data_IF_423906032482
#
_entry.id   IF_423906032482
#
_cell.length_a   1.000
_cell.length_b   1.000
_cell.length_c   1.000
_cell.angle_alpha   90.00
_cell.angle_beta   90.00
_cell.angle_gamma   90.00
#
_symmetry.space_group_name_H-M   'P 1'
#
loop_
_entity.id
_entity.type
_entity.pdbx_description
1 polymer ?
#
# COMPACT_ATOMS: atom_id res chain seq x y z
N UNK A 1 -21.08 67.98 -38.32
CA UNK A 1 -21.01 68.74 -38.95
C UNK A 1 -20.12 67.87 -40.64
N UNK A 2 -20.58 68.16 -41.73
CA UNK A 2 -20.16 67.22 -43.11
C UNK A 2 -18.98 65.96 -43.04
N UNK A 3 -20.25 65.02 -43.90
CA UNK A 3 -20.60 65.12 -45.16
C UNK A 3 -19.69 64.60 -46.21
N UNK A 4 -20.15 63.45 -46.79
CA UNK A 4 -19.68 63.53 -48.20
C UNK A 4 -18.72 62.80 -48.86
N UNK A 5 -18.68 61.68 -49.76
CA UNK A 5 -19.33 61.60 -50.61
C UNK A 5 -18.76 60.28 -51.39
N UNK A 6 -19.23 59.07 -51.62
CA UNK A 6 -19.64 58.33 -52.60
C UNK A 6 -18.60 58.19 -53.85
N UNK A 7 -18.02 56.77 -54.42
CA UNK A 7 -18.09 56.72 -56.08
C UNK A 7 -18.15 55.13 -56.03
N UNK A 8 -18.99 54.46 -56.91
CA UNK A 8 -19.65 53.27 -57.90
C UNK A 8 -18.54 53.24 -58.47
N UNK A 9 -17.47 52.17 -58.89
CA UNK A 9 -17.27 51.76 -60.83
C UNK A 9 -17.40 50.27 -60.23
N UNK A 10 -18.34 50.05 -61.37
CA UNK A 10 -18.68 48.60 -62.22
C UNK A 10 -18.06 48.85 -63.50
N UNK A 11 -17.23 47.33 -63.48
CA UNK A 11 -17.02 47.47 -64.81
C UNK A 11 -17.02 45.65 -65.11
N UNK A 12 -17.83 44.83 -65.87
CA UNK A 12 -18.01 43.50 -66.61
C UNK A 12 -17.41 43.41 -67.40
N UNK A 13 -16.71 42.34 -68.05
CA UNK A 13 -16.20 42.02 -69.03
C UNK A 13 -16.28 40.65 -69.37
N UNK A 14 -16.74 39.78 -70.40
CA UNK A 14 -17.50 39.21 -70.73
C UNK A 14 -16.47 37.75 -71.27
N UNK A 15 -16.84 36.64 -70.81
CA UNK A 15 -16.52 35.29 -71.53
C UNK A 15 -15.61 35.17 -72.71
N UNK A 16 -14.74 34.37 -72.74
CA UNK A 16 -14.63 33.44 -74.45
C UNK A 16 -14.30 31.89 -73.55
N UNK A 17 -14.79 31.01 -73.95
CA UNK A 17 -14.24 29.68 -73.82
C UNK A 17 -13.76 29.02 -74.28
N UNK A 18 -12.78 28.23 -74.35
CA UNK A 18 -12.73 27.24 -75.56
C UNK A 18 -12.64 25.43 -74.97
N UNK A 19 -12.90 24.97 -75.22
CA UNK A 19 -13.09 23.52 -74.90
C UNK A 19 -11.32 22.77 -75.57
N UNK A 20 -11.32 21.54 -74.39
CA UNK A 20 -10.38 20.89 -74.73
C UNK A 20 -9.97 19.50 -73.63
N UNK A 21 -10.37 18.23 -73.61
CA UNK A 21 -9.28 17.35 -73.27
C UNK A 21 -9.52 16.88 -71.92
N UNK A 22 -10.27 16.50 -71.66
CA UNK A 22 -10.22 15.05 -70.65
C UNK A 22 -9.29 14.16 -70.27
N UNK A 23 -8.55 13.27 -69.55
CA UNK A 23 -9.24 12.97 -68.50
C UNK A 23 -8.68 13.12 -67.27
N UNK A 24 -9.26 12.86 -65.95
CA UNK A 24 -8.76 12.09 -65.02
C UNK A 24 -8.42 12.79 -63.95
N UNK A 25 -8.83 11.80 -62.84
CA UNK A 25 -8.44 11.71 -61.38
C UNK A 25 -8.39 12.59 -60.78
N UNK A 26 -9.50 13.47 -60.15
CA UNK A 26 -9.05 14.13 -58.72
C UNK A 26 -9.14 13.06 -57.79
N UNK A 27 -7.78 12.90 -57.19
CA UNK A 27 -7.62 12.10 -55.98
C UNK A 27 -7.96 13.98 -55.22
N UNK A 28 -9.19 13.76 -54.20
CA UNK A 28 -9.28 14.63 -53.00
C UNK A 28 -8.39 14.38 -51.73
N UNK A 29 -7.47 15.42 -52.02
CA UNK A 29 -6.67 15.11 -51.14
C UNK A 29 -7.34 16.02 -49.83
N UNK A 30 -7.74 14.87 -48.98
CA UNK A 30 -8.03 14.80 -47.39
C UNK A 30 -6.80 15.24 -46.55
N UNK A 31 -6.53 16.79 -46.58
CA UNK A 31 -5.49 17.23 -45.40
C UNK A 31 -6.04 16.65 -43.89
N UNK A 32 -5.82 15.31 -43.90
CA UNK A 32 -5.98 15.02 -42.61
C UNK A 32 -4.97 16.45 -41.55
N UNK A 33 -5.37 17.15 -40.78
CA UNK A 33 -5.17 17.78 -39.99
C UNK A 33 -4.12 16.68 -38.70
N UNK A 34 -3.31 16.43 -38.64
CA UNK A 34 -2.45 16.02 -37.58
C UNK A 34 -2.68 17.05 -36.32
N UNK A 35 -3.77 16.95 -35.05
CA UNK A 35 -4.29 17.51 -34.39
C UNK A 35 -3.27 17.51 -32.90
N UNK A 36 -1.94 16.91 -33.69
CA UNK A 36 -0.94 16.09 -32.71
C UNK A 36 -1.36 15.93 -31.12
N UNK A 37 -2.86 15.36 -31.09
CA UNK A 37 -3.04 14.18 -29.84
C UNK A 37 -2.43 12.95 -30.27
N UNK A 38 -1.83 12.40 -29.58
CA UNK A 38 -1.77 10.77 -29.47
C UNK A 38 -3.11 10.26 -29.53
N UNK A 39 -3.46 9.51 -30.11
CA UNK A 39 -4.60 8.38 -29.82
C UNK A 39 -4.94 8.06 -28.27
N UNK A 40 -5.95 8.23 -27.75
CA UNK A 40 -6.08 7.91 -25.91
C UNK A 40 -5.94 6.06 -26.12
N UNK A 41 -4.99 5.98 -25.70
CA UNK A 41 -4.53 4.65 -25.23
C UNK A 41 -6.18 3.87 -25.30
N UNK A 42 -6.34 2.93 -25.86
CA UNK A 42 -7.99 2.35 -25.31
C UNK A 42 -7.58 1.49 -24.23
N UNK A 43 -8.54 2.15 -23.38
CA UNK A 43 -8.54 0.98 -22.21
C UNK A 43 -8.80 -0.33 -22.56
N UNK A 44 -8.01 -1.75 -21.88
CA UNK A 44 -7.74 -2.58 -21.74
C UNK A 44 -9.43 -3.55 -21.80
N UNK A 45 -10.22 -4.01 -22.62
CA UNK A 45 -11.00 -4.63 -22.41
C UNK A 45 -11.48 -5.30 -20.88
N UNK A 46 -10.56 -5.69 -20.32
CA UNK A 46 -10.45 -5.90 -19.43
C UNK A 46 -10.06 -5.58 -17.85
N UNK A 47 -10.22 -3.76 -18.19
CA UNK A 47 -10.21 -2.93 -17.10
C UNK A 47 -11.49 -2.40 -16.76
N UNK A 48 -12.03 -3.48 -15.59
CA UNK A 48 -12.92 -3.23 -14.79
C UNK A 48 -12.34 -2.73 -13.21
N UNK A 49 -12.73 -1.39 -12.90
CA UNK A 49 -12.35 -1.26 -11.31
C UNK A 49 -12.94 -2.28 -10.61
N UNK A 50 -12.32 -2.76 -9.63
CA UNK A 50 -12.52 -4.01 -8.49
C UNK A 50 -13.20 -3.13 -7.36
N UNK A 51 -14.13 -3.81 -6.88
CA UNK A 51 -13.79 -3.92 -4.96
C UNK A 51 -12.99 -4.56 -4.47
N UNK A 52 -12.31 -3.51 -3.27
CA UNK A 52 -11.31 -4.30 -2.68
C UNK A 52 -12.22 -4.54 -1.41
N UNK A 53 -12.01 -5.97 -1.23
CA UNK A 53 -11.70 -6.48 0.67
C UNK A 53 -10.61 -6.51 1.30
N UNK A 54 -10.51 -5.74 2.47
CA UNK A 54 -8.78 -5.82 3.39
C UNK A 54 -9.42 -6.24 4.83
N UNK A 55 -8.52 -7.54 5.39
CA UNK A 55 -8.84 -7.06 6.41
C UNK A 55 -7.29 -7.54 7.31
N UNK A 56 -7.35 -6.29 8.32
CA UNK A 56 -6.05 -6.15 9.04
C UNK A 56 -6.35 -6.63 10.19
N UNK A 57 -5.34 -7.47 10.55
CA UNK A 57 -5.56 -8.78 11.82
C UNK A 57 -4.33 -7.85 12.63
N UNK A 58 -4.18 -8.40 13.84
CA UNK A 58 -2.61 -7.99 14.32
C UNK A 58 -2.78 -7.25 16.09
N UNK A 59 -1.75 -6.31 15.87
CA UNK A 59 -1.45 -5.85 17.65
C UNK A 59 -2.16 -4.62 17.92
N UNK A 60 -1.24 -3.79 18.33
CA UNK A 60 -1.53 -2.29 18.80
C UNK A 60 -1.14 -1.18 17.38
N UNK A 61 -0.41 -2.07 16.25
CA UNK A 61 -0.22 -1.15 15.08
C UNK A 61 -1.03 -1.21 14.06
N UNK A 62 -1.97 -2.33 13.74
CA UNK A 62 -3.53 -2.47 13.35
C UNK A 62 -4.11 -1.46 14.09
N UNK A 63 -3.91 -1.51 15.10
CA UNK A 63 -5.45 -0.89 15.69
C UNK A 63 -5.17 0.72 15.79
N UNK A 64 -4.06 0.83 15.19
CA UNK A 64 -3.86 2.36 15.33
C UNK A 64 -3.57 3.10 16.76
N UNK A 65 -2.70 2.51 17.71
CA UNK A 65 -2.67 3.40 18.73
C UNK A 65 -1.07 4.00 18.75
N UNK A 66 -1.77 5.29 18.87
CA UNK A 66 -0.64 6.54 18.90
C UNK A 66 -0.83 7.41 17.97
N UNK A 67 -1.41 7.46 17.09
CA UNK A 67 -2.05 7.85 16.06
C UNK A 67 -2.83 9.03 16.95
N UNK A 68 -2.41 9.85 16.80
CA UNK A 68 -2.53 11.15 17.95
C UNK A 68 -4.38 11.55 17.41
N UNK A 69 -4.46 11.94 15.94
CA UNK A 69 -5.34 12.22 15.07
C UNK A 69 -6.74 11.01 15.29
N UNK A 70 -6.53 9.86 15.89
CA UNK A 70 -7.53 9.08 16.24
C UNK A 70 -8.31 8.44 15.15
N UNK A 71 -7.33 8.71 13.90
CA UNK A 71 -8.26 8.30 12.71
C UNK A 71 -7.97 6.64 12.14
N UNK A 72 -6.98 6.05 12.82
CA UNK A 72 -7.06 4.51 12.75
C UNK A 72 -5.70 3.70 12.28
N UNK A 73 -5.07 5.22 12.18
CA UNK A 73 -3.37 4.75 11.96
C UNK A 73 -3.03 4.76 10.30
N UNK A 74 -2.43 3.39 10.18
CA UNK A 74 -2.06 3.49 8.90
C UNK A 74 -3.53 2.45 7.87
N UNK A 75 -4.38 2.07 8.52
CA UNK A 75 -5.20 1.38 8.06
C UNK A 75 -6.35 2.28 7.15
N UNK A 76 -7.08 3.23 7.64
CA UNK A 76 -6.96 4.88 7.27
C UNK A 76 -6.71 5.18 5.99
N UNK A 77 -5.49 5.55 6.30
CA UNK A 77 -4.68 6.33 5.53
C UNK A 77 -4.36 5.34 4.14
N UNK A 78 -4.01 4.16 4.13
CA UNK A 78 -4.31 2.96 3.07
C UNK A 78 -5.57 2.94 2.20
N UNK A 79 -6.66 2.67 3.01
CA UNK A 79 -8.00 2.87 2.26
C UNK A 79 -8.35 4.13 1.68
N UNK A 80 -7.40 4.94 1.78
CA UNK A 80 -7.93 6.54 1.52
C UNK A 80 -6.96 6.82 0.10
N UNK A 81 -5.67 6.35 -0.02
CA UNK A 81 -4.65 6.43 -0.71
C UNK A 81 -5.24 4.55 -2.15
N UNK A 82 -5.71 3.76 -1.66
CA UNK A 82 -6.41 2.60 -2.29
C UNK A 82 -7.39 3.20 -3.18
N UNK A 83 -8.22 4.04 -2.55
CA UNK A 83 -9.47 4.81 -3.67
C UNK A 83 -9.21 5.68 -4.59
N UNK A 84 -7.84 5.99 -4.37
CA UNK A 84 -7.18 7.09 -5.44
C UNK A 84 -6.93 6.32 -6.87
N UNK A 85 -6.64 5.30 -6.58
CA UNK A 85 -6.41 4.30 -7.87
C UNK A 85 -7.32 4.34 -8.51
N UNK A 86 -7.15 4.05 -10.09
CA UNK A 86 -8.32 3.93 -11.18
C UNK A 86 -8.47 2.56 -11.24
N UNK A 87 -7.78 1.59 -10.50
CA UNK A 87 -8.16 0.17 -10.69
C UNK A 87 -9.04 -0.24 -9.92
N UNK A 88 -9.50 0.96 -8.58
CA UNK A 88 -10.17 0.56 -7.33
C UNK A 88 -11.50 1.23 -7.44
N UNK A 89 -12.53 0.55 -7.55
CA UNK A 89 -13.96 1.13 -7.21
C UNK A 89 -14.34 1.94 -6.02
N UNK A 90 -14.10 1.00 -4.78
CA UNK A 90 -14.54 0.84 -3.67
C UNK A 90 -13.81 -0.28 -2.50
N UNK A 91 -13.21 0.17 -1.59
CA UNK A 91 -12.00 -0.29 -0.02
C UNK A 91 -13.26 -0.93 0.73
N UNK A 92 -13.43 -1.64 1.24
CA UNK A 92 -14.47 -2.32 2.76
C UNK A 92 -12.65 -2.70 3.15
N UNK A 93 -12.51 -1.97 4.20
CA UNK A 93 -11.14 -2.52 5.30
C UNK A 93 -11.77 -2.67 6.96
N UNK A 94 -11.69 -4.02 6.96
CA UNK A 94 -12.06 -4.30 8.67
C UNK A 94 -10.73 -4.15 9.39
N UNK A 95 -11.18 -3.69 10.91
CA UNK A 95 -9.47 -3.36 11.35
C UNK A 95 -10.01 -4.52 12.97
N UNK A 96 -9.41 -5.04 12.31
CA UNK A 96 -8.83 -6.42 13.85
C UNK A 96 -7.71 -6.69 14.74
N UNK A 97 -7.23 -4.97 14.43
CA UNK A 97 -6.25 -4.95 15.49
C UNK A 97 -6.66 -5.03 17.04
N UNK A 98 -5.84 -5.46 17.75
CA UNK A 98 -5.63 -5.54 19.46
C UNK A 98 -4.79 -5.54 20.31
N UNK A 99 -4.32 -4.04 20.93
CA UNK A 99 -3.29 -3.68 21.44
C UNK A 99 -2.57 -4.77 22.50
N UNK A 100 -1.38 -5.18 22.36
CA UNK A 100 -0.54 -5.69 23.37
C UNK A 100 -0.62 -7.28 23.36
N UNK A 101 -0.95 -7.42 21.76
CA UNK A 101 -1.77 -8.98 20.99
C UNK A 101 0.38 -9.59 20.56
N UNK A 102 0.54 -10.55 20.98
CA UNK A 102 1.55 -11.50 20.74
C UNK A 102 0.90 -12.24 19.31
N UNK A 103 1.99 -13.09 19.06
CA UNK A 103 1.69 -14.01 17.64
C UNK A 103 1.10 -15.30 18.83
N UNK A 104 0.84 -15.67 19.98
CA UNK A 104 0.03 -16.45 20.75
C UNK A 104 -1.30 -15.85 20.58
N UNK A 105 -1.28 -14.73 21.11
CA UNK A 105 -3.19 -13.89 21.33
C UNK A 105 -3.58 -13.61 19.87
N UNK A 106 -2.71 -13.32 18.64
CA UNK A 106 -3.58 -13.40 17.03
C UNK A 106 -3.65 -14.79 16.76
N UNK A 107 -2.94 -16.10 17.12
CA UNK A 107 -3.62 -17.81 16.80
C UNK A 107 -5.11 -17.61 17.54
N UNK A 108 -4.90 -17.38 19.03
CA UNK A 108 -6.33 -17.42 19.33
C UNK A 108 -7.74 -16.32 19.34
N UNK A 109 -7.09 -15.52 18.37
CA UNK A 109 -8.18 -14.42 17.82
C UNK A 109 -8.55 -15.03 16.53
N UNK A 110 -7.68 -16.15 15.61
CA UNK A 110 -8.42 -16.19 14.86
C UNK A 110 -9.27 -17.50 14.87
N UNK A 111 -9.43 -17.90 15.93
CA UNK A 111 -10.75 -18.51 16.19
C UNK A 111 -11.96 -18.32 16.56
N UNK A 112 -11.90 -16.81 16.24
CA UNK A 112 -12.97 -15.88 16.99
C UNK A 112 -13.74 -15.89 15.05
N UNK A 113 -15.14 -16.19 15.27
CA UNK A 113 -16.35 -16.28 13.92
C UNK A 113 -15.86 -15.16 13.13
N UNK A 114 -16.33 -13.66 13.50
CA UNK A 114 -15.98 -12.36 13.12
C UNK A 114 -15.10 -11.88 12.13
N UNK A 115 -13.17 -12.67 12.51
CA UNK A 115 -12.52 -12.76 12.63
C UNK A 115 -12.37 -13.63 10.90
N UNK A 116 -12.75 -15.06 10.97
CA UNK A 116 -12.57 -15.69 10.16
C UNK A 116 -13.32 -15.39 9.17
N UNK A 117 -14.37 -14.94 8.91
CA UNK A 117 -15.29 -14.24 7.95
C UNK A 117 -14.59 -13.35 7.20
N UNK A 118 -14.23 -12.11 8.05
CA UNK A 118 -13.47 -11.21 7.61
C UNK A 118 -12.32 -11.59 6.66
N UNK A 119 -11.48 -12.55 7.09
CA UNK A 119 -10.54 -13.16 5.89
C UNK A 119 -11.06 -13.94 5.12
N UNK A 120 -12.07 -14.75 5.40
CA UNK A 120 -12.62 -15.47 4.31
C UNK A 120 -13.26 -14.66 3.05
N UNK A 121 -13.28 -13.21 3.54
CA UNK A 121 -14.37 -12.67 2.79
C UNK A 121 -13.10 -11.40 1.90
N UNK A 122 -11.78 -11.49 2.32
CA UNK A 122 -10.66 -10.56 1.79
C UNK A 122 -9.85 -11.28 0.68
N UNK A 123 -10.14 -10.05 -0.25
CA UNK A 123 -8.80 -9.82 -1.37
C UNK A 123 -7.45 -10.09 -1.03
N UNK A 124 -7.37 -9.14 0.31
CA UNK A 124 -5.46 -8.61 0.91
C UNK A 124 -5.72 -8.62 2.83
N UNK A 125 -4.89 -9.23 3.33
CA UNK A 125 -5.04 -9.47 4.33
C UNK A 125 -3.78 -8.98 5.10
N UNK A 126 -3.78 -7.99 5.53
CA UNK A 126 -2.70 -7.45 6.05
C UNK A 126 -2.23 -7.52 8.12
N UNK A 127 -1.23 -7.98 8.03
CA UNK A 127 -0.71 -8.43 9.22
C UNK A 127 0.58 -7.95 10.07
N UNK A 128 0.13 -7.11 11.17
CA UNK A 128 1.29 -6.86 12.50
C UNK A 128 1.41 -7.77 12.90
N UNK A 129 2.35 -8.00 13.68
CA UNK A 129 2.91 -8.93 15.07
C UNK A 129 4.39 -9.14 14.69
N UNK A 130 4.71 -9.49 16.20
CA UNK A 130 5.57 -9.78 16.45
C UNK A 130 6.79 -8.62 17.49
N UNK A 131 6.31 -7.63 17.71
CA UNK A 131 7.09 -6.70 18.40
C UNK A 131 6.59 -6.73 19.78
N UNK A 132 4.93 -7.60 20.50
CA UNK A 132 5.12 -7.47 21.87
C UNK A 132 5.77 -8.78 22.21
N UNK A 133 5.95 -9.72 21.30
CA UNK A 133 6.85 -10.84 21.52
C UNK A 133 8.01 -10.52 22.05
N UNK A 134 8.77 -9.96 21.65
CA UNK A 134 10.04 -9.10 21.66
C UNK A 134 10.15 -8.28 22.92
N UNK A 135 8.82 -7.36 23.37
CA UNK A 135 9.03 -6.52 24.49
C UNK A 135 7.97 -7.49 25.41
N UNK A 136 8.50 -8.80 25.47
CA UNK A 136 7.84 -9.99 26.75
C UNK A 136 9.25 -10.17 27.26
N UNK A 137 9.99 -10.49 26.50
CA UNK A 137 10.90 -10.78 26.65
C UNK A 137 11.86 -9.86 27.30
N UNK A 138 12.20 -8.33 26.71
CA UNK A 138 12.77 -7.23 27.25
C UNK A 138 12.25 -7.26 28.84
N UNK A 139 10.79 -7.40 28.97
CA UNK A 139 9.94 -6.78 29.98
C UNK A 139 10.43 -7.91 31.48
N UNK A 140 10.65 -9.94 30.52
CA UNK A 140 11.15 -10.87 31.23
C UNK A 140 12.55 -10.77 31.73
N UNK A 141 13.55 -10.32 30.93
CA UNK A 141 14.76 -10.44 31.30
C UNK A 141 15.57 -8.85 31.02
N UNK A 142 15.06 -8.00 31.94
CA UNK A 142 15.79 -6.51 32.12
C UNK A 142 17.10 -6.50 32.27
N UNK A 143 17.59 -7.51 33.33
CA UNK A 143 18.95 -7.50 33.73
C UNK A 143 19.74 -8.65 33.19
N UNK A 144 19.69 -9.42 32.15
CA UNK A 144 19.95 -9.98 31.24
C UNK A 144 19.58 -10.05 29.98
N UNK A 145 19.67 -9.24 29.48
CA UNK A 145 19.05 -8.40 28.16
C UNK A 145 20.45 -9.85 26.74
N UNK A 146 20.58 -11.17 26.81
CA UNK A 146 21.71 -11.87 26.29
C UNK A 146 20.80 -12.23 24.88
N UNK A 147 21.65 -12.14 23.68
CA UNK A 147 21.06 -12.52 22.42
C UNK A 147 20.22 -14.01 22.19
N UNK A 148 20.91 -15.16 23.30
CA UNK A 148 21.02 -16.61 23.29
C UNK A 148 19.05 -16.30 23.32
N UNK A 149 18.72 -15.54 24.33
CA UNK A 149 17.11 -15.74 25.07
C UNK A 149 16.17 -14.50 23.96
N UNK A 150 16.88 -13.79 23.00
CA UNK A 150 15.86 -13.73 21.78
C UNK A 150 16.00 -14.59 21.00
N UNK A 151 16.96 -15.70 20.54
CA UNK A 151 17.03 -16.29 19.79
C UNK A 151 16.26 -17.48 19.67
N UNK A 152 16.03 -17.92 21.46
CA UNK A 152 14.78 -19.17 21.87
C UNK A 152 13.34 -18.69 21.42
N UNK A 153 13.04 -17.69 21.96
CA UNK A 153 11.99 -17.15 21.57
C UNK A 153 11.74 -16.60 20.36
N UNK A 154 12.67 -15.99 19.20
CA UNK A 154 12.26 -16.31 17.80
C UNK A 154 11.87 -17.69 17.32
N UNK A 155 12.84 -18.40 17.62
CA UNK A 155 12.61 -19.97 17.18
C UNK A 155 11.09 -20.30 17.30
N UNK A 156 10.38 -19.62 18.89
CA UNK A 156 9.24 -19.99 18.80
C UNK A 156 8.12 -19.05 18.45
N UNK A 157 8.44 -17.72 17.98
CA UNK A 157 7.71 -16.83 17.30
C UNK A 157 7.44 -17.28 15.87
N UNK A 158 8.94 -17.94 15.44
CA UNK A 158 8.65 -18.44 13.58
C UNK A 158 7.76 -19.81 13.72
N UNK A 159 7.42 -21.05 14.65
CA UNK A 159 6.79 -21.79 14.88
C UNK A 159 5.21 -20.94 14.87
N UNK A 160 5.07 -20.02 15.90
CA UNK A 160 3.78 -19.57 15.65
C UNK A 160 2.97 -18.59 14.68
N UNK A 161 4.14 -18.17 13.70
CA UNK A 161 3.52 -17.20 12.81
C UNK A 161 3.14 -18.42 11.42
N UNK A 162 4.28 -19.13 11.10
CA UNK A 162 3.70 -20.00 10.45
C UNK A 162 2.47 -20.78 10.81
N UNK A 163 1.75 -21.23 12.10
CA UNK A 163 0.68 -21.58 11.94
C UNK A 163 -0.42 -20.33 11.60
N UNK A 164 0.07 -19.02 12.05
CA UNK A 164 -0.84 -17.99 11.43
C UNK A 164 -1.37 -18.33 10.30
N UNK A 165 -0.14 -18.13 9.81
CA UNK A 165 0.04 -18.07 7.98
C UNK A 165 -1.08 -19.79 7.54
N UNK A 166 -0.73 -21.01 8.49
CA UNK A 166 -1.86 -21.72 7.98
C UNK A 166 -3.06 -21.87 8.36
N UNK A 167 -3.51 -20.87 9.25
CA UNK A 167 -4.92 -20.82 9.72
C UNK A 167 -5.49 -19.92 8.63
N UNK A 168 -4.59 -18.84 8.01
CA UNK A 168 -5.08 -17.95 7.17
C UNK A 168 -5.73 -18.26 5.78
N UNK A 169 -4.79 -19.58 5.66
CA UNK A 169 -4.64 -20.10 4.63
C UNK A 169 -6.08 -21.26 4.06
N UNK A 170 -6.58 -21.88 5.17
CA UNK A 170 -7.47 -22.40 5.69
C UNK A 170 -8.69 -21.89 5.23
N UNK A 171 -8.46 -20.46 5.61
CA UNK A 171 -9.84 -19.69 5.81
C UNK A 171 -10.03 -18.91 4.29
N UNK A 172 -8.68 -18.76 3.61
CA UNK A 172 -8.81 -17.93 2.55
C UNK A 172 -7.24 -18.50 1.95
N UNK A 173 -7.48 -19.19 0.80
CA UNK A 173 -6.27 -19.77 0.07
C UNK A 173 -5.82 -18.58 -1.23
N UNK A 174 -6.58 -18.05 -1.16
CA UNK A 174 -5.97 -17.02 -2.74
C UNK A 174 -5.77 -15.76 -2.51
N UNK A 175 -6.07 -14.93 -1.10
CA UNK A 175 -5.85 -13.60 -0.58
C UNK A 175 -4.55 -13.31 -0.78
N UNK A 176 -3.68 -11.89 -0.83
CA UNK A 176 -2.86 -11.52 -0.80
C UNK A 176 -2.49 -11.22 0.60
N UNK A 177 -1.84 -12.03 0.99
CA UNK A 177 -0.51 -11.93 2.85
C UNK A 177 -0.38 -10.86 2.76
N UNK A 178 -0.39 -9.85 3.35
CA UNK A 178 1.00 -9.13 3.43
C UNK A 178 1.68 -8.69 5.12
N UNK A 179 2.59 -9.18 5.50
CA UNK A 179 3.09 -9.00 6.48
C UNK A 179 4.00 -7.77 6.57
N UNK A 180 3.54 -6.96 7.67
CA UNK A 180 4.54 -5.75 7.96
C UNK A 180 6.00 -5.89 8.72
N UNK A 181 6.60 -5.90 8.87
CA UNK A 181 8.08 -6.10 9.41
C UNK A 181 8.05 -5.11 10.61
N UNK A 182 8.92 -5.82 11.66
CA UNK A 182 9.30 -5.08 12.78
C UNK A 182 10.26 -3.66 12.27
N UNK A 183 10.49 -2.84 13.55
CA UNK A 183 10.72 -1.73 13.55
C UNK A 183 11.51 -1.54 14.78
N UNK A 184 12.98 -0.68 15.07
CA UNK A 184 13.91 -0.77 16.24
C UNK A 184 13.09 0.80 17.32
N UNK A 185 11.74 1.03 17.84
CA UNK A 185 11.61 2.28 18.64
C UNK A 185 12.61 2.61 19.49
N UNK A 186 13.81 1.66 19.81
CA UNK A 186 14.70 2.63 20.76
C UNK A 186 15.91 3.05 19.81
N UNK A 187 15.83 3.23 18.78
CA UNK A 187 16.98 4.03 17.19
C UNK A 187 17.58 5.11 18.44
N UNK A 188 17.18 5.80 19.38
CA UNK A 188 17.28 7.06 19.98
C UNK A 188 18.69 6.99 21.19
N UNK A 189 18.52 5.45 21.52
CA UNK A 189 19.51 5.34 22.81
C UNK A 189 20.47 4.05 21.76
N UNK A 190 21.56 5.37 22.38
CA UNK A 190 22.90 4.79 20.99
C UNK A 190 23.74 3.46 21.99
N UNK A 191 23.56 3.06 23.19
CA UNK A 191 24.32 2.29 23.87
C UNK A 191 23.49 0.71 23.16
N UNK A 192 21.99 0.86 22.72
CA UNK A 192 21.20 -0.29 23.04
C UNK A 192 20.80 -0.54 21.43
N UNK A 193 21.27 0.25 20.21
CA UNK A 193 20.79 0.26 19.36
C UNK A 193 20.66 -1.16 18.89
N UNK A 194 21.71 -0.95 18.23
CA UNK A 194 22.61 -2.13 17.64
C UNK A 194 22.42 -3.43 18.17
N UNK A 195 22.39 -3.37 19.03
CA UNK A 195 21.54 -5.10 19.53
C UNK A 195 20.39 -5.40 19.26
N UNK A 196 19.79 -3.96 19.41
CA UNK A 196 17.90 -4.15 19.25
C UNK A 196 18.29 -4.53 17.74
N UNK A 197 18.63 -3.71 16.65
CA UNK A 197 18.73 -3.51 15.59
C UNK A 197 19.26 -5.29 14.89
N UNK A 198 20.23 -5.48 15.79
CA UNK A 198 20.20 -7.38 15.07
C UNK A 198 19.21 -8.31 15.64
N UNK A 199 17.91 -7.89 16.77
CA UNK A 199 17.41 -8.68 16.63
C UNK A 199 16.28 -8.12 15.73
N UNK A 200 15.99 -7.33 15.68
CA UNK A 200 14.92 -6.55 14.71
C UNK A 200 15.27 -7.49 13.16
N UNK A 201 16.16 -7.11 12.93
CA UNK A 201 16.73 -7.84 11.61
C UNK A 201 16.47 -9.41 11.67
N UNK A 202 16.64 -10.39 12.52
CA UNK A 202 17.11 -11.70 12.29
C UNK A 202 15.61 -11.89 12.81
N UNK A 203 14.93 -11.20 13.58
CA UNK A 203 13.26 -11.74 13.22
C UNK A 203 12.87 -11.35 12.07
N UNK A 204 12.67 -10.21 11.54
CA UNK A 204 12.01 -9.81 9.83
C UNK A 204 13.07 -10.88 9.21
N UNK A 205 14.21 -11.19 9.36
CA UNK A 205 14.76 -12.53 8.21
C UNK A 205 13.98 -13.42 8.44
N UNK A 206 13.88 -14.27 9.79
CA UNK A 206 12.80 -15.08 10.05
C UNK A 206 11.70 -15.18 9.37
N UNK A 207 10.58 -13.87 9.54
CA UNK A 207 9.90 -13.88 9.22
C UNK A 207 9.60 -13.71 7.40
N UNK A 208 10.51 -13.20 7.05
CA UNK A 208 10.96 -13.91 5.36
C UNK A 208 10.60 -15.29 5.07
N UNK A 209 11.80 -15.76 5.71
CA UNK A 209 11.95 -16.90 5.43
C UNK A 209 10.45 -17.99 5.34
N UNK A 210 9.98 -17.59 6.37
CA UNK A 210 8.55 -18.26 6.70
C UNK A 210 7.26 -17.84 5.71
N UNK A 211 7.31 -16.47 5.58
CA UNK A 211 6.26 -15.87 4.73
C UNK A 211 6.74 -16.75 2.88
N UNK A 212 8.06 -17.36 2.49
CA UNK A 212 8.46 -17.69 1.05
C UNK A 212 8.16 -19.00 1.29
N UNK A 213 7.78 -19.66 2.03
CA UNK A 213 6.64 -21.29 1.95
C UNK A 213 5.71 -21.07 1.55
N UNK A 214 4.34 -19.92 1.55
CA UNK A 214 3.36 -19.25 0.97
C UNK A 214 2.95 -18.51 -0.07
N UNK A 215 2.57 -18.87 -1.12
CA UNK A 215 1.75 -18.29 -1.94
C UNK A 215 1.01 -17.45 -1.95
N UNK A 216 1.29 -16.28 -2.83
CA UNK A 216 0.74 -14.52 -2.44
C UNK A 216 0.99 -13.75 -1.14
N UNK A 217 2.35 -14.12 -0.86
CA UNK A 217 2.31 -13.39 0.71
C UNK A 217 3.79 -12.30 -0.37
N UNK A 218 3.52 -11.02 0.69
CA UNK A 218 4.49 -9.75 0.34
C UNK A 218 4.85 -9.75 2.00
N UNK A 219 6.45 -9.32 2.16
CA UNK A 219 7.09 -9.01 3.45
C UNK A 219 7.21 -7.60 3.32
N UNK A 220 6.66 -6.49 3.78
CA UNK A 220 7.14 -4.83 4.04
C UNK A 220 8.04 -4.70 4.59
N UNK A 221 9.08 -4.33 4.76
CA UNK A 221 10.06 -3.34 5.59
C UNK A 221 9.56 -2.22 5.89
N UNK A 222 9.71 -1.40 6.96
CA UNK A 222 9.32 -0.73 7.73
C UNK A 222 10.79 0.14 8.71
N UNK A 223 11.25 -0.99 9.06
CA UNK A 223 12.57 -0.40 10.07
C UNK A 223 13.34 0.78 9.18
N UNK A 224 13.37 0.59 7.89
CA UNK A 224 14.55 1.66 7.42
C UNK A 224 13.78 3.14 7.12
N UNK A 225 11.87 3.33 7.44
CA UNK A 225 11.67 4.13 7.67
C UNK A 225 11.69 5.11 9.18
N UNK A 226 11.82 4.18 10.05
CA UNK A 226 12.32 4.13 11.59
C UNK A 226 13.72 4.83 12.14
N UNK A 227 14.69 3.89 11.32
CA UNK A 227 15.73 4.10 10.98
C UNK A 227 17.01 5.12 10.73
N UNK A 228 16.33 6.02 9.27
CA UNK A 228 16.60 6.58 8.73
C UNK A 228 16.49 7.95 8.75
N UNK A 229 15.59 8.39 9.42
CA UNK A 229 14.97 9.60 9.40
C UNK A 229 15.62 10.37 10.47
N UNK A 230 15.65 12.02 10.62
CA UNK A 230 15.78 13.02 11.92
C UNK A 230 14.31 13.32 12.32
N UNK A 231 13.50 12.90 12.20
CA UNK A 231 11.68 13.80 12.42
C UNK A 231 11.77 12.48 13.69
N UNK A 232 10.69 12.86 14.24
CA UNK A 232 10.15 12.16 15.39
C UNK A 232 8.89 11.21 14.74
N UNK A 233 9.08 9.77 14.72
CA UNK A 233 8.27 9.25 13.89
C UNK A 233 6.72 8.67 15.19
N UNK A 234 7.25 8.38 16.18
CA UNK A 234 6.82 7.87 17.67
C UNK A 234 6.31 8.99 18.06
N UNK A 235 4.61 8.20 19.02
CA UNK A 235 4.18 8.96 19.37
C UNK A 235 4.75 9.51 21.13
N UNK A 236 4.53 9.67 21.86
CA UNK A 236 4.62 10.38 23.62
C UNK A 236 5.15 9.21 24.34
N UNK A 237 4.93 7.75 23.88
CA UNK A 237 5.25 6.50 24.46
C UNK A 237 6.61 5.91 23.98
N UNK A 238 6.61 6.72 23.27
CA UNK A 238 8.07 6.23 22.40
C UNK A 238 8.81 4.82 21.96
N UNK A 239 7.23 4.22 21.45
CA UNK A 239 7.11 3.10 21.01
C UNK A 239 6.28 2.99 19.78
N UNK A 240 5.36 3.62 19.54
CA UNK A 240 3.83 3.83 19.15
C UNK A 240 4.24 3.81 17.82
N UNK A 241 3.94 4.45 16.52
CA UNK A 241 4.17 5.29 15.53
C UNK A 241 3.07 6.53 16.11
N UNK A 242 3.69 7.81 15.67
CA UNK A 242 2.49 8.69 15.47
C UNK A 242 1.89 9.01 14.20
N UNK A 243 0.63 10.06 13.88
CA UNK A 243 -0.07 9.91 12.64
C UNK A 243 1.53 10.18 11.35
N UNK A 244 2.18 10.87 11.70
CA UNK A 244 3.60 10.69 10.46
C UNK A 244 4.17 9.56 10.25
N UNK A 245 4.48 8.96 11.31
CA UNK A 245 4.88 7.41 11.36
C UNK A 245 3.84 6.11 10.52
N UNK A 246 2.94 6.41 10.82
CA UNK A 246 1.72 5.66 10.13
C UNK A 246 1.44 6.44 8.98
N UNK A 247 1.44 7.30 8.38
CA UNK A 247 1.63 8.28 7.24
C UNK A 247 2.45 7.10 6.10
N UNK A 248 3.65 7.06 7.22
CA UNK A 248 4.95 6.66 5.82
C UNK A 248 4.72 4.88 5.93
N UNK A 249 3.97 4.33 6.98
CA UNK A 249 3.92 2.83 7.00
C UNK A 249 2.95 2.73 5.87
N UNK A 250 1.31 3.61 6.10
CA UNK A 250 0.84 3.52 4.84
C UNK A 250 0.71 3.55 3.71
N UNK A 251 1.93 4.08 3.09
CA UNK A 251 2.85 4.25 1.63
C UNK A 251 3.74 3.03 1.57
N UNK A 252 4.69 2.61 2.56
CA UNK A 252 5.03 1.47 1.95
C UNK A 252 3.84 0.54 1.68
N UNK A 253 3.15 0.05 2.55
CA UNK A 253 2.04 -1.25 2.24
C UNK A 253 1.04 -0.58 1.15
N UNK A 254 1.01 0.45 0.65
CA UNK A 254 0.14 0.98 -0.65
C UNK A 254 1.59 0.88 -1.78
N UNK A 255 2.44 0.92 -1.57
CA UNK A 255 3.48 0.05 -2.60
C UNK A 255 3.77 -1.25 -3.41
N UNK A 256 3.73 -2.17 -1.52
CA UNK A 256 3.42 -3.03 -1.99
C UNK A 256 2.31 -4.09 -2.45
N UNK A 257 1.58 -3.60 -2.22
CA UNK A 257 0.04 -3.90 -2.59
C UNK A 257 0.19 -3.64 -4.34
N UNK A 258 0.57 -2.07 -4.71
CA UNK A 258 0.12 -1.68 -6.02
C UNK A 258 1.25 -2.59 -7.31
N UNK A 259 2.30 -3.05 -6.27
CA UNK A 259 3.79 -3.90 -7.28
C UNK A 259 3.14 -5.22 -7.77
N UNK A 260 2.50 -5.63 -8.53
CA UNK A 260 2.74 -6.50 -9.29
C UNK A 260 4.03 -8.02 -8.82
#
# INVERSE_FOLDING_TARGET
MNQRFLAIIFTIILLSGCSGGMPATTGIATSTHDTGLTPKQDIPDDFIPKDLHIASIGDSLTKGVGDETKQGGYTTLLEEKLLGEKEVKSVTLENFGVKGHKTTDLLNRLQNEEVQEGIADADIIIITIGGNDIMKIVKENLFDLSLNVFQKEQAKYEVRLNKVLENIRNYNSDAEIVLVGLYNPFGWFIDLSTEINTIVDNWNEGSKNILSEFEHTKFVEVDDVFSQTSDNLLAEDEFHPNAKGYELMSERIFEAIMVE
#
